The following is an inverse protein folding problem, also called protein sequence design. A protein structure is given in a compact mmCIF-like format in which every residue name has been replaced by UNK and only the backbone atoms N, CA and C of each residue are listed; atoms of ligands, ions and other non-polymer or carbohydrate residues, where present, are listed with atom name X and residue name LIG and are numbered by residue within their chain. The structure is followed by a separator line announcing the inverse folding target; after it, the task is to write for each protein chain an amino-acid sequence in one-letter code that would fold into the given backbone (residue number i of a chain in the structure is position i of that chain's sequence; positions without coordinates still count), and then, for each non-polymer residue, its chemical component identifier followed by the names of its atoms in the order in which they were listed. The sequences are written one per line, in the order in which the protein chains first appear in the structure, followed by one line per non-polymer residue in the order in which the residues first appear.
data_IF_057724957214
#
_entry.id   IF_057724957214
#
_cell.length_a   1.000
_cell.length_b   1.000
_cell.length_c   1.000
_cell.angle_alpha   90.00
_cell.angle_beta   90.00
_cell.angle_gamma   90.00
#
_symmetry.space_group_name_H-M   'P 1'
#
loop_
_entity.id
_entity.type
_entity.pdbx_description
1 polymer ?
#
# COMPACT_ATOMS: atom_id res chain seq x y z
N UNK A 1 6.79 3.65 15.27
CA UNK A 1 5.15 4.07 14.69
C UNK A 1 5.28 4.67 13.68
N UNK A 2 4.94 3.78 12.78
CA UNK A 2 5.14 4.11 11.17
C UNK A 2 4.13 5.42 10.88
N UNK A 3 4.29 6.76 11.65
CA UNK A 3 3.63 7.57 11.10
C UNK A 3 4.12 8.00 9.07
N UNK A 4 3.23 8.49 8.44
CA UNK A 4 3.23 8.75 7.14
C UNK A 4 4.41 9.60 6.75
N UNK A 5 4.76 10.14 7.80
CA UNK A 5 6.09 11.40 7.31
C UNK A 5 7.39 10.57 6.80
N UNK A 6 7.55 8.97 6.94
CA UNK A 6 8.88 8.20 6.25
C UNK A 6 9.26 9.00 4.99
N UNK A 7 7.93 9.35 3.95
CA UNK A 7 7.42 9.76 2.47
C UNK A 7 8.09 10.94 2.50
N UNK A 8 7.90 11.70 3.52
CA UNK A 8 8.27 13.14 3.31
C UNK A 8 9.90 13.34 3.39
N UNK A 9 10.47 12.65 4.79
CA UNK A 9 11.67 12.34 4.85
C UNK A 9 11.95 11.52 4.06
N UNK A 10 12.03 11.32 2.94
CA UNK A 10 12.34 10.44 1.88
C UNK A 10 12.78 11.55 0.25
N UNK A 11 11.85 12.56 0.52
CA UNK A 11 11.13 13.09 -0.59
C UNK A 11 12.80 14.35 -0.12
N UNK A 12 12.71 14.48 0.68
CA UNK A 12 13.84 15.42 1.72
C UNK A 12 15.13 14.73 1.29
N UNK A 13 15.41 13.87 1.48
CA UNK A 13 16.54 13.36 1.28
C UNK A 13 17.11 13.16 -0.08
N UNK A 14 16.51 12.99 -1.07
CA UNK A 14 16.58 12.74 -2.66
C UNK A 14 17.05 13.96 -3.56
N UNK A 15 17.06 15.07 -2.91
CA UNK A 15 17.68 16.36 -3.01
C UNK A 15 17.12 16.71 -4.25
N UNK A 16 17.56 18.01 -5.02
CA UNK A 16 16.45 18.91 -5.88
C UNK A 16 16.83 18.19 -7.31
N UNK A 17 17.79 17.11 -7.48
CA UNK A 17 18.04 16.90 -8.80
C UNK A 17 17.19 15.51 -9.17
N UNK A 18 16.61 14.78 -8.49
CA UNK A 18 15.29 14.19 -8.76
C UNK A 18 14.06 14.41 -9.11
N UNK A 19 13.23 14.97 -9.95
CA UNK A 19 12.34 16.21 -10.05
C UNK A 19 10.91 14.95 -9.97
N UNK A 20 10.86 13.76 -10.25
CA UNK A 20 9.40 12.50 -10.36
C UNK A 20 9.71 11.72 -9.64
N UNK A 21 9.51 11.32 -8.45
CA UNK A 21 9.40 9.88 -8.21
C UNK A 21 7.91 9.55 -7.36
N UNK A 22 7.78 8.40 -7.32
CA UNK A 22 6.13 7.83 -7.69
C UNK A 22 6.54 7.13 -6.25
N UNK A 23 6.08 7.33 -4.95
CA UNK A 23 6.16 5.97 -3.58
C UNK A 23 4.52 5.25 -4.07
N UNK A 24 5.26 3.70 -4.22
CA UNK A 24 4.36 2.73 -4.36
C UNK A 24 4.63 1.75 -2.74
N UNK A 25 3.24 1.34 -2.18
CA UNK A 25 3.31 0.60 -1.08
C UNK A 25 2.31 -0.97 -1.67
N UNK A 26 2.76 -2.14 -1.68
CA UNK A 26 2.74 -3.22 -1.84
C UNK A 26 2.01 -4.03 -0.68
N UNK A 27 0.86 -4.29 -0.09
CA UNK A 27 0.35 -4.56 0.68
C UNK A 27 -0.18 -6.43 0.39
N UNK A 28 -0.02 -7.11 1.21
CA UNK A 28 -0.86 -8.49 1.11
C UNK A 28 -1.17 -9.03 2.95
N UNK A 29 -2.14 -9.28 2.88
CA UNK A 29 -2.33 -10.31 4.29
C UNK A 29 -3.59 -11.17 3.77
N UNK A 30 -3.72 -12.59 4.57
CA UNK A 30 -4.43 -13.66 4.45
C UNK A 30 -6.16 -12.97 4.59
N UNK A 31 -6.70 -13.07 3.57
CA UNK A 31 -8.03 -12.90 3.34
C UNK A 31 -8.95 -13.68 3.25
N UNK A 32 -10.22 -14.25 4.47
CA UNK A 32 -10.44 -15.19 4.05
C UNK A 32 -11.54 -15.22 3.43
N UNK A 33 -11.63 -16.21 2.17
CA UNK A 33 -12.51 -15.82 0.78
C UNK A 33 -13.89 -16.46 0.96
N UNK A 34 -14.33 -17.14 2.40
CA UNK A 34 -15.03 -18.18 2.26
C UNK A 34 -16.15 -18.11 3.34
N UNK A 35 -17.19 -18.00 3.25
CA UNK A 35 -18.49 -17.75 4.27
C UNK A 35 -18.08 -18.41 5.67
N UNK A 36 -17.16 -20.02 5.61
CA UNK A 36 -16.98 -20.55 6.23
C UNK A 36 -15.85 -20.80 6.96
N UNK A 37 -14.66 -19.94 6.66
CA UNK A 37 -13.52 -19.79 7.33
C UNK A 37 -12.11 -21.21 6.46
N UNK A 38 -12.80 -21.63 5.47
CA UNK A 38 -12.03 -22.82 4.78
C UNK A 38 -10.61 -22.26 4.13
N UNK A 39 -10.89 -21.08 3.27
CA UNK A 39 -10.04 -20.76 2.47
C UNK A 39 -9.81 -19.73 2.60
N UNK A 40 -7.98 -19.34 2.90
CA UNK A 40 -7.37 -18.10 2.49
C UNK A 40 -6.65 -17.72 1.66
N UNK A 41 -6.59 -16.35 1.01
CA UNK A 41 -5.89 -16.10 -0.07
C UNK A 41 -5.82 -15.15 0.50
N UNK A 42 -4.17 -14.70 -0.06
CA UNK A 42 -3.43 -13.97 -0.37
C UNK A 42 -3.20 -12.71 -1.43
N UNK A 43 -4.71 -11.59 -1.34
CA UNK A 43 -4.91 -10.65 -1.85
C UNK A 43 -3.36 -9.60 -2.19
N UNK A 44 -2.43 -9.25 -2.85
CA UNK A 44 -2.00 -8.12 -3.34
C UNK A 44 -2.45 -6.94 -3.67
N UNK A 45 -2.73 -6.07 -2.80
CA UNK A 45 -3.06 -4.39 -3.26
C UNK A 45 -1.67 -4.02 -3.31
N UNK A 46 -1.80 -2.50 -4.55
CA UNK A 46 -1.17 -1.92 -4.51
C UNK A 46 -1.96 -0.18 -4.43
N UNK A 47 -0.99 1.15 -3.77
CA UNK A 47 -1.50 2.10 -3.18
C UNK A 47 -0.66 2.94 -3.51
N UNK A 48 -0.75 4.50 -3.35
CA UNK A 48 0.13 5.63 -3.37
C UNK A 48 0.67 5.64 -2.13
N UNK A 49 2.06 5.73 -1.93
CA UNK A 49 2.78 5.90 -0.68
C UNK A 49 2.62 7.58 0.15
N UNK A 50 2.35 8.24 -0.77
CA UNK A 50 2.20 9.61 -0.36
C UNK A 50 0.65 9.90 0.07
N UNK A 51 0.06 8.81 -0.01
CA UNK A 51 -1.62 8.93 0.64
C UNK A 51 -1.47 8.60 1.90
N UNK A 52 -2.04 9.57 3.10
CA UNK A 52 -2.44 9.30 3.99
C UNK A 52 -3.07 8.03 4.62
N UNK A 53 -2.77 7.49 6.29
CA UNK A 53 -2.86 6.15 6.19
C UNK A 53 -4.18 5.99 5.90
N UNK A 54 -5.46 7.02 6.93
CA UNK A 54 -6.61 6.93 7.05
C UNK A 54 -7.59 6.76 5.76
N UNK A 55 -6.42 7.70 4.48
CA UNK A 55 -7.62 7.59 3.24
C UNK A 55 -6.79 6.71 2.31
N UNK A 56 -5.74 6.20 2.55
CA UNK A 56 -4.92 5.16 2.03
C UNK A 56 -5.97 3.79 2.11
N UNK A 57 -6.53 3.86 3.80
CA UNK A 57 -7.21 2.49 3.70
C UNK A 57 -8.56 2.09 3.83
N UNK A 58 -9.36 3.43 2.75
CA UNK A 58 -10.41 3.24 1.80
C UNK A 58 -10.22 2.37 0.69
N UNK A 59 -10.83 1.39 0.38
CA UNK A 59 -11.46 0.77 -1.01
C UNK A 59 -10.93 1.02 -2.70
N UNK A 60 -11.14 2.48 -2.38
CA UNK A 60 -11.32 3.06 -3.68
C UNK A 60 -9.43 3.79 -3.79
N UNK A 61 -8.68 3.46 -2.57
CA UNK A 61 -7.12 4.10 -2.51
C UNK A 61 -6.60 3.11 -2.48
N UNK A 62 -6.88 1.74 -3.33
CA UNK A 62 -5.64 0.82 -3.40
C UNK A 62 -6.90 -0.11 -4.65
N UNK A 63 -6.13 -0.64 -5.15
CA UNK A 63 -5.70 -1.48 -6.31
C UNK A 63 -5.96 -3.03 -6.29
N UNK A 64 -6.50 -3.79 -6.23
CA UNK A 64 -6.14 -5.33 -6.50
C UNK A 64 -5.02 -5.67 -8.06
N UNK A 65 -3.79 -6.13 -7.67
CA UNK A 65 -3.19 -6.37 -8.42
C UNK A 65 -3.51 -8.38 -8.98
N UNK A 66 -3.52 -8.88 -7.35
CA UNK A 66 -3.96 -10.53 -7.83
C UNK A 66 -3.49 -11.27 -6.61
N UNK A 67 -3.25 -12.59 -6.05
CA UNK A 67 -3.57 -13.39 -5.39
C UNK A 67 -2.03 -13.71 -5.05
N UNK A 68 -1.46 -13.67 -4.25
CA UNK A 68 -0.20 -14.81 -4.00
C UNK A 68 -0.57 -16.88 -4.22
N UNK A 69 0.59 -17.22 -4.25
CA UNK A 69 -0.02 -18.62 -4.37
C UNK A 69 0.31 -19.38 -2.97
#
# INVERSE_FOLDING_TARGET
QWSGMWWERTQNSLGTSVKKILSIILYSDATTLDHLGKSSEHPIYLSLGNIPNWRRNKCDAKALLGFLP
#
